data_IF_530827507047
#
_entry.id   IF_530827507047
#
_cell.length_a   1.000
_cell.length_b   1.000
_cell.length_c   1.000
_cell.angle_alpha   90.00
_cell.angle_beta   90.00
_cell.angle_gamma   90.00
#
_symmetry.space_group_name_H-M   'P 1'
#
loop_
_entity.id
_entity.type
_entity.pdbx_description
1 polymer ?
#
# COMPACT_ATOMS: atom_id res chain seq x y z
N UNK A 1 -18.22 25.54 2.74
CA UNK A 1 -18.04 24.01 3.51
C UNK A 1 -16.13 23.47 2.93
N UNK A 2 -15.26 23.58 4.05
CA UNK A 2 -13.56 23.67 3.42
C UNK A 2 -13.97 21.61 2.77
N UNK A 3 -13.51 21.58 1.65
CA UNK A 3 -13.70 20.39 0.78
C UNK A 3 -12.18 19.49 1.57
N UNK A 4 -12.84 18.18 2.20
CA UNK A 4 -11.62 17.25 3.06
C UNK A 4 -10.87 16.78 2.27
N UNK A 5 -9.30 17.47 2.49
CA UNK A 5 -8.36 16.84 1.26
C UNK A 5 -7.14 15.88 2.21
N UNK A 6 -7.42 14.39 1.37
CA UNK A 6 -6.43 13.18 1.87
C UNK A 6 -5.21 12.87 1.54
N UNK A 7 -4.43 12.06 1.98
CA UNK A 7 -3.29 11.88 0.84
C UNK A 7 -3.41 10.45 1.22
N UNK A 8 -2.94 10.02 -0.16
CA UNK A 8 -3.12 8.36 -0.63
C UNK A 8 -1.85 7.81 -0.58
N UNK A 9 -1.12 7.53 0.36
CA UNK A 9 0.43 7.00 0.74
C UNK A 9 0.00 5.55 0.20
N UNK A 10 1.05 5.21 -1.47
CA UNK A 10 1.09 4.08 -2.28
C UNK A 10 2.22 3.40 -1.41
N UNK A 11 2.35 1.95 -1.58
CA UNK A 11 3.60 0.96 -2.05
C UNK A 11 3.84 1.22 -3.45
N UNK A 12 4.87 0.99 -3.34
CA UNK A 12 5.45 1.10 -5.32
C UNK A 12 4.92 -0.02 -5.58
N UNK A 13 4.56 -0.16 -7.11
CA UNK A 13 4.32 -1.57 -7.09
C UNK A 13 5.74 -1.86 -7.76
N UNK A 14 5.84 -2.88 -7.10
CA UNK A 14 7.67 -3.55 -7.20
C UNK A 14 7.95 -3.63 -8.76
N UNK A 15 8.35 -2.70 -9.53
CA UNK A 15 8.78 -3.23 -10.94
C UNK A 15 9.90 -3.94 -10.82
N UNK A 16 9.61 -5.45 -10.84
CA UNK A 16 10.89 -6.67 -11.60
C UNK A 16 10.94 -5.67 -12.96
N UNK A 17 12.48 -5.43 -13.18
CA UNK A 17 12.84 -5.25 -14.43
C UNK A 17 12.54 -6.26 -15.87
N UNK A 18 11.83 -5.96 -15.82
CA UNK A 18 10.59 -7.24 -17.28
C UNK A 18 9.14 -6.82 -17.48
N UNK A 19 8.81 -5.89 -16.81
CA UNK A 19 7.56 -5.64 -17.22
C UNK A 19 6.94 -4.45 -18.18
N UNK A 20 7.66 -3.62 -18.56
CA UNK A 20 7.53 -2.45 -18.93
C UNK A 20 8.13 -1.94 -20.51
N UNK A 21 7.11 -2.65 -21.48
CA UNK A 21 7.19 -1.95 -23.02
C UNK A 21 7.12 -0.36 -22.80
N UNK A 22 8.26 0.57 -23.01
CA UNK A 22 8.56 1.13 -22.83
C UNK A 22 9.61 1.97 -21.88
N UNK A 23 10.63 2.47 -22.30
CA UNK A 23 11.72 3.37 -21.76
C UNK A 23 12.98 2.90 -22.26
N UNK A 24 13.29 3.64 -23.19
CA UNK A 24 15.27 3.39 -23.82
C UNK A 24 16.05 3.79 -22.69
N UNK A 25 16.69 3.57 -22.16
CA UNK A 25 17.90 4.12 -21.54
C UNK A 25 18.61 3.98 -20.15
N UNK A 26 18.29 2.39 -19.71
CA UNK A 26 19.03 2.08 -18.52
C UNK A 26 19.95 0.88 -18.83
N UNK A 27 21.21 0.97 -18.22
CA UNK A 27 22.18 -0.27 -18.54
C UNK A 27 21.77 -1.44 -18.01
N UNK A 28 21.73 -2.83 -19.07
CA UNK A 28 20.79 -3.63 -18.57
C UNK A 28 21.82 -5.09 -18.01
N UNK A 29 21.20 -4.68 -16.40
CA UNK A 29 21.51 -5.89 -15.86
C UNK A 29 20.59 -7.09 -15.82
N UNK A 30 19.59 -6.96 -17.04
CA UNK A 30 18.61 -8.06 -17.07
C UNK A 30 18.83 -9.44 -17.30
N UNK A 31 19.92 -9.71 -18.03
CA UNK A 31 20.27 -10.75 -18.35
C UNK A 31 20.92 -12.29 -17.48
N UNK A 32 21.12 -11.28 -16.08
CA UNK A 32 21.76 -12.03 -14.73
C UNK A 32 20.75 -12.61 -13.92
N UNK A 33 19.82 -12.16 -13.71
CA UNK A 33 18.42 -12.66 -12.71
C UNK A 33 17.80 -13.61 -13.16
N UNK A 34 17.12 -13.26 -14.47
CA UNK A 34 16.01 -13.87 -15.18
C UNK A 34 16.09 -15.46 -15.66
N UNK A 35 17.59 -15.57 -15.58
CA UNK A 35 18.17 -16.85 -16.02
C UNK A 35 17.69 -18.24 -14.75
N UNK A 36 18.02 -17.56 -13.25
CA UNK A 36 17.81 -18.45 -11.99
C UNK A 36 16.76 -18.31 -11.23
N UNK A 37 16.12 -17.36 -11.78
CA UNK A 37 14.83 -17.29 -10.86
C UNK A 37 13.37 -18.38 -10.96
N UNK A 38 13.22 -18.98 -10.15
CA UNK A 38 12.23 -19.95 -9.96
C UNK A 38 11.02 -19.47 -10.86
N UNK A 39 10.28 -20.25 -11.38
CA UNK A 39 9.01 -19.31 -12.14
C UNK A 39 8.21 -19.27 -11.35
N UNK A 40 7.54 -20.31 -10.15
CA UNK A 40 6.46 -20.01 -9.03
C UNK A 40 7.37 -18.57 -8.56
N UNK A 41 8.42 -18.10 -8.24
CA UNK A 41 8.59 -16.80 -7.32
C UNK A 41 8.46 -15.86 -8.50
N UNK A 42 8.32 -15.75 -9.56
CA UNK A 42 8.20 -15.08 -10.82
C UNK A 42 6.80 -14.30 -11.03
N UNK A 43 6.29 -16.21 -11.15
CA UNK A 43 4.55 -15.65 -10.46
C UNK A 43 4.19 -15.36 -9.45
N UNK A 44 4.34 -15.66 -8.24
CA UNK A 44 3.82 -15.02 -7.18
C UNK A 44 4.14 -13.98 -6.94
N UNK A 45 5.05 -12.93 -6.94
CA UNK A 45 5.61 -12.27 -7.12
C UNK A 45 3.98 -10.80 -8.01
N UNK A 46 4.05 -11.66 -9.47
CA UNK A 46 3.30 -10.69 -10.27
C UNK A 46 2.28 -10.96 -9.86
N UNK A 47 1.54 -11.87 -9.14
CA UNK A 47 0.27 -12.09 -8.35
C UNK A 47 0.18 -11.19 -6.99
N UNK A 48 1.24 -10.86 -6.42
CA UNK A 48 0.98 -9.78 -5.36
C UNK A 48 1.12 -8.19 -5.98
N UNK A 49 1.74 -7.88 -6.86
CA UNK A 49 1.64 -6.78 -7.87
C UNK A 49 0.39 -6.59 -8.61
N UNK A 50 -0.15 -7.52 -8.81
CA UNK A 50 -1.61 -7.26 -8.98
C UNK A 50 -2.53 -6.79 -8.37
N UNK A 51 -2.67 -8.23 -7.24
CA UNK A 51 -3.65 -8.03 -6.34
C UNK A 51 -3.46 -6.17 -6.12
N UNK A 52 -2.34 -6.19 -5.57
CA UNK A 52 -2.18 -4.33 -4.83
C UNK A 52 -2.82 -3.58 -5.97
N UNK A 53 -2.14 -3.38 -6.90
CA UNK A 53 -2.99 -2.69 -8.20
C UNK A 53 -4.18 -2.30 -8.36
N UNK A 54 -5.30 -3.86 -7.94
CA UNK A 54 -6.61 -3.61 -7.89
C UNK A 54 -6.92 -3.05 -6.61
N UNK A 55 -6.03 -3.27 -5.72
CA UNK A 55 -6.59 -2.93 -4.16
C UNK A 55 -6.68 -1.12 -4.58
N UNK A 56 -4.81 -0.65 -5.15
CA UNK A 56 -5.17 0.63 -5.44
C UNK A 56 -6.41 1.02 -5.73
N UNK A 57 -6.88 0.63 -7.04
CA UNK A 57 -8.15 0.76 -8.11
C UNK A 57 -9.38 1.10 -7.10
N UNK A 58 -9.61 0.15 -6.49
CA UNK A 58 -10.55 -0.35 -5.73
C UNK A 58 -10.49 0.83 -4.58
N UNK A 59 -9.61 1.37 -3.66
CA UNK A 59 -9.79 2.37 -2.83
C UNK A 59 -9.89 3.93 -3.53
N UNK A 60 -9.67 4.34 -4.75
CA UNK A 60 -9.47 4.91 -4.83
C UNK A 60 -10.82 5.24 -6.21
N UNK A 61 -11.42 4.56 -6.52
CA UNK A 61 -12.79 4.02 -6.75
C UNK A 61 -13.83 4.61 -5.14
N UNK A 62 -13.63 4.05 -4.32
CA UNK A 62 -14.24 4.23 -2.80
C UNK A 62 -13.98 6.23 -3.38
N UNK A 63 -13.15 6.68 -2.63
CA UNK A 63 -12.74 8.02 -2.31
C UNK A 63 -13.77 8.76 -3.59
N UNK A 64 -13.81 8.39 -4.76
CA UNK A 64 -14.09 8.64 -5.80
C UNK A 64 -15.75 9.05 -5.69
N UNK A 65 -16.42 7.92 -5.30
CA UNK A 65 -17.92 7.79 -4.84
C UNK A 65 -18.28 8.56 -3.49
N UNK A 66 -17.22 8.70 -2.91
CA UNK A 66 -17.38 9.37 -1.42
C UNK A 66 -17.12 10.92 -1.72
N UNK A 67 -16.96 11.48 -3.21
CA UNK A 67 -17.22 12.89 -3.45
C UNK A 67 -15.71 13.56 -2.52
N UNK A 68 -14.80 12.86 -1.77
CA UNK A 68 -13.79 13.53 -1.47
C UNK A 68 -12.56 13.96 -2.04
N UNK A 69 -11.76 14.80 -2.09
CA UNK A 69 -10.66 15.46 -2.22
C UNK A 69 -9.44 14.87 -2.07
N UNK A 70 -8.84 13.88 -3.02
CA UNK A 70 -7.20 13.06 -2.55
C UNK A 70 -5.90 13.52 -3.92
N UNK A 71 -4.67 13.56 -2.81
CA UNK A 71 -4.05 13.19 -3.84
C UNK A 71 -3.42 11.71 -3.82
N UNK A 72 -2.37 11.67 -4.27
CA UNK A 72 -2.01 10.12 -4.32
C UNK A 72 -0.31 9.91 -4.93
N UNK A 73 0.30 9.54 -3.57
CA UNK A 73 1.86 9.49 -3.77
C UNK A 73 2.42 7.96 -3.33
N UNK A 74 3.60 8.02 -3.92
CA UNK A 74 4.74 6.26 -3.79
C UNK A 74 4.96 6.75 -2.19
N UNK A 75 5.34 5.65 -1.15
CA UNK A 75 6.44 5.73 -0.36
C UNK A 75 7.67 6.43 -0.20
N UNK A 76 8.43 5.70 -1.84
CA UNK A 76 9.04 6.38 -2.05
C UNK A 76 9.64 7.46 -2.36
N UNK A 77 8.73 7.95 -2.87
CA UNK A 77 8.86 9.79 -2.87
C UNK A 77 8.48 10.66 -1.96
N UNK A 78 8.46 10.06 -0.63
CA UNK A 78 8.59 10.84 0.37
C UNK A 78 10.05 11.48 1.17
N UNK A 79 10.17 12.91 0.95
CA UNK A 79 11.42 13.48 0.97
C UNK A 79 11.33 15.02 1.99
N UNK A 80 10.06 15.01 2.61
CA UNK A 80 9.15 15.98 2.94
C UNK A 80 8.28 15.29 4.63
N UNK A 81 7.96 16.04 5.91
CA UNK A 81 6.67 15.76 6.19
C UNK A 81 5.93 15.77 5.75
N UNK A 82 4.48 15.18 5.50
CA UNK A 82 3.23 15.29 5.08
C UNK A 82 2.70 16.34 6.14
N UNK A 83 1.76 17.84 5.44
CA UNK A 83 1.24 18.60 6.05
C UNK A 83 0.23 19.54 5.06
N UNK A 84 -0.47 19.83 5.91
CA UNK A 84 -1.69 20.13 5.02
C UNK A 84 -2.90 19.09 4.74
N UNK A 85 -3.04 17.78 5.25
CA UNK A 85 -4.09 17.03 5.10
C UNK A 85 -5.02 16.76 6.73
N UNK A 86 -6.29 16.18 6.10
CA UNK A 86 -6.88 15.81 6.99
C UNK A 86 -7.10 14.46 7.76
N UNK A 87 -6.27 13.81 6.82
CA UNK A 87 -5.99 12.16 6.63
C UNK A 87 -4.94 11.30 5.75
N UNK A 88 -4.47 10.89 6.69
CA UNK A 88 -3.39 9.81 5.34
C UNK A 88 -4.08 8.31 5.81
N UNK A 89 -4.03 8.55 4.24
CA UNK A 89 -4.56 6.87 3.71
C UNK A 89 -3.38 5.72 3.21
N UNK A 90 -2.84 5.14 4.14
CA UNK A 90 -1.81 4.30 3.60
C UNK A 90 -2.58 2.93 2.75
N UNK A 91 -2.26 2.86 1.62
CA UNK A 91 -2.40 1.42 1.02
C UNK A 91 -1.60 0.41 0.78
N UNK A 92 -1.17 -0.41 1.06
CA UNK A 92 -0.17 -1.16 1.48
C UNK A 92 -0.10 -2.11 2.37
N UNK A 93 1.00 -2.49 3.39
CA UNK A 93 0.74 -3.13 4.52
C UNK A 93 1.54 -2.68 5.75
N UNK A 94 2.10 -3.14 6.59
CA UNK A 94 2.68 -2.30 8.22
C UNK A 94 3.63 -1.91 7.67
N UNK A 95 4.34 -2.41 6.76
CA UNK A 95 5.72 -1.67 6.65
C UNK A 95 5.32 -0.26 5.74
N UNK A 96 4.05 -0.17 4.61
CA UNK A 96 4.16 1.37 4.28
C UNK A 96 3.26 1.76 5.18
N UNK A 97 2.66 1.51 6.22
CA UNK A 97 1.88 3.02 7.54
C UNK A 97 3.31 3.06 8.33
N UNK A 98 3.91 2.28 8.97
CA UNK A 98 5.64 2.85 9.55
C UNK A 98 6.49 3.31 9.07
N UNK A 99 6.16 3.78 7.50
CA UNK A 99 7.21 4.21 6.64
C UNK A 99 6.42 6.39 6.60
N UNK A 100 4.80 6.02 6.80
CA UNK A 100 4.19 6.79 6.58
C UNK A 100 4.44 7.87 8.12
N UNK A 101 4.66 6.84 9.24
CA UNK A 101 4.47 7.33 10.56
C UNK A 101 5.90 8.23 10.93
N UNK A 102 7.09 7.94 10.01
CA UNK A 102 8.32 9.07 9.96
C UNK A 102 8.03 10.33 9.73
N UNK A 103 6.67 10.62 8.62
CA UNK A 103 6.72 12.26 7.69
C UNK A 103 5.40 12.61 8.58
N UNK A 104 4.93 12.04 9.60
CA UNK A 104 3.13 12.74 10.07
C UNK A 104 3.64 13.11 11.59
N UNK A 105 2.62 13.81 12.01
CA UNK A 105 2.82 14.50 12.97
C UNK A 105 1.87 14.15 14.08
N UNK A 106 1.39 14.75 15.12
CA UNK A 106 0.09 14.11 16.17
C UNK A 106 -0.80 15.14 15.69
N UNK A 107 -0.97 16.06 14.43
CA UNK A 107 -2.01 16.55 14.35
C UNK A 107 -2.48 15.75 12.60
N UNK A 108 -2.43 14.61 12.25
CA UNK A 108 -2.83 14.03 11.41
C UNK A 108 -2.82 12.81 11.56
N UNK A 109 -4.48 12.53 11.55
CA UNK A 109 -4.37 10.78 11.07
C UNK A 109 -4.19 9.96 10.87
N UNK A 110 -3.65 8.68 10.63
CA UNK A 110 -3.46 7.97 9.94
C UNK A 110 -4.26 6.27 9.95
N UNK A 111 -4.82 5.94 8.58
CA UNK A 111 -5.62 5.10 8.04
C UNK A 111 -4.74 3.82 7.46
N UNK A 112 -4.52 2.85 8.09
CA UNK A 112 -3.86 1.40 7.23
C UNK A 112 -4.67 0.87 6.69
N UNK A 113 -4.68 0.20 5.39
CA UNK A 113 -4.98 -0.43 4.56
C UNK A 113 -4.11 -1.35 4.14
N UNK A 114 -4.46 -2.31 4.72
CA UNK A 114 -3.75 -3.63 3.77
C UNK A 114 -4.08 -4.62 2.56
N UNK A 115 -3.70 -3.82 1.65
CA UNK A 115 -3.88 -4.19 0.39
C UNK A 115 -3.57 -5.72 -0.37
N UNK A 116 -2.31 -6.37 0.43
CA UNK A 116 -2.20 -7.30 -0.17
C UNK A 116 -2.12 -8.78 1.73
N UNK A 117 -3.27 -8.73 2.28
CA UNK A 117 -2.91 -9.66 3.47
C UNK A 117 -2.68 -10.70 3.40
N UNK A 118 -1.61 -11.50 4.23
CA UNK A 118 -1.31 -13.11 4.02
C UNK A 118 -2.33 -14.28 3.89
N UNK A 119 -2.38 -14.88 3.21
CA UNK A 119 -2.95 -16.02 2.86
C UNK A 119 -2.70 -17.33 2.97
N UNK A 120 -3.08 -18.05 4.53
CA UNK A 120 -2.20 -18.77 5.14
C UNK A 120 -2.51 -19.90 4.12
N UNK A 121 -3.34 -20.37 3.06
CA UNK A 121 -3.37 -21.59 1.85
C UNK A 121 -2.00 -21.57 1.37
N UNK A 122 -2.12 -20.16 0.16
CA UNK A 122 -0.29 -19.74 0.31
C UNK A 122 0.20 -20.11 0.53
N UNK A 123 0.84 -19.31 1.78
CA UNK A 123 2.26 -20.03 2.64
C UNK A 123 2.02 -21.17 3.02
N UNK A 124 1.12 -22.19 3.02
CA UNK A 124 1.21 -23.84 3.22
C UNK A 124 1.97 -24.13 1.93
N UNK A 125 1.14 -23.70 1.27
CA UNK A 125 1.00 -24.29 -0.26
C UNK A 125 3.04 -24.16 -0.64
N UNK A 126 3.83 -23.02 -0.51
CA UNK A 126 4.75 -22.54 -1.16
C UNK A 126 5.87 -22.92 0.46
N UNK A 127 5.80 -23.17 1.14
CA UNK A 127 6.44 -23.14 2.56
C UNK A 127 7.50 -24.11 2.13
N UNK A 128 8.04 -24.79 1.57
CA UNK A 128 8.72 -25.69 1.20
C UNK A 128 9.90 -25.17 0.10
N UNK A 129 9.27 -24.06 -0.78
CA UNK A 129 10.05 -23.74 -2.19
C UNK A 129 10.82 -22.42 -1.81
N UNK A 130 9.56 -21.75 -1.07
CA UNK A 130 9.95 -19.89 -0.53
C UNK A 130 8.83 -19.40 -0.18
N UNK A 131 9.66 -17.92 1.18
CA UNK A 131 8.74 -17.23 1.87
C UNK A 131 7.93 -16.72 1.10
N UNK A 132 6.50 -17.59 0.67
CA UNK A 132 5.42 -16.86 0.27
C UNK A 132 4.36 -15.38 1.19
N UNK A 133 4.69 -15.53 2.30
CA UNK A 133 4.52 -14.41 3.67
C UNK A 133 3.80 -12.96 2.84
N UNK A 134 3.00 -12.48 3.02
CA UNK A 134 2.63 -11.39 3.10
C UNK A 134 2.42 -10.33 4.14
N UNK A 135 2.45 -9.43 4.32
CA UNK A 135 1.80 -8.01 5.78
C UNK A 135 0.64 -8.83 6.18
N UNK A 136 0.93 -9.34 7.65
CA UNK A 136 -0.61 -9.43 8.27
C UNK A 136 -1.46 -8.50 7.93
N UNK A 137 -1.28 -7.48 8.52
CA UNK A 137 -2.21 -6.02 8.54
C UNK A 137 -2.36 -5.93 10.09
N UNK A 138 -1.27 -5.80 10.99
CA UNK A 138 -1.56 -5.58 12.65
C UNK A 138 -1.96 -4.60 12.89
N UNK A 139 -0.83 -3.67 11.91
CA UNK A 139 -1.22 -1.79 12.19
C UNK A 139 -2.45 -1.09 11.30
N UNK A 140 -2.57 -1.57 10.15
CA UNK A 140 -3.61 -1.85 9.42
C UNK A 140 -5.42 -1.70 9.88
N UNK A 141 -6.21 -0.64 9.96
CA UNK A 141 -7.14 -0.58 10.50
C UNK A 141 -8.17 -1.77 9.35
N UNK A 142 -7.83 -1.37 8.29
CA UNK A 142 -8.99 -2.25 6.98
C UNK A 142 -7.90 -2.98 6.03
N UNK A 143 -9.11 -3.83 4.80
CA UNK A 143 -8.48 -4.04 3.82
C UNK A 143 -9.33 -4.03 2.79
N UNK A 144 -9.25 -4.59 1.81
CA UNK A 144 -10.33 -4.33 0.33
C UNK A 144 -11.31 -4.12 0.78
N UNK A 145 -11.51 -5.84 1.85
CA UNK A 145 -13.12 -5.83 1.65
C UNK A 145 -13.96 -5.11 2.68
N UNK A 146 -13.27 -4.62 3.49
CA UNK A 146 -14.03 -3.57 4.40
C UNK A 146 -13.68 -1.99 4.43
N UNK A 147 -12.63 -1.38 3.74
CA UNK A 147 -12.63 -0.26 3.44
C UNK A 147 -13.74 0.93 3.31
N UNK A 148 -14.72 -0.03 2.29
CA UNK A 148 -15.63 0.93 1.73
C UNK A 148 -16.58 1.19 2.94
N UNK A 149 -16.54 0.34 4.23
CA UNK A 149 -17.32 0.91 5.76
C UNK A 149 -16.46 1.48 6.30
N UNK A 150 -15.40 1.68 5.91
CA UNK A 150 -14.97 2.65 7.00
C UNK A 150 -15.48 4.10 6.73
N UNK A 151 -15.52 4.78 8.02
CA UNK A 151 -15.92 6.34 8.00
C UNK A 151 -15.23 7.26 8.36
N UNK A 152 -14.87 7.96 7.16
CA UNK A 152 -13.64 8.72 7.26
C UNK A 152 -14.42 10.00 7.49
N UNK A 153 -14.53 10.22 8.90
CA UNK A 153 -14.56 11.35 9.51
C UNK A 153 -13.57 11.49 10.62
N UNK A 154 -13.21 12.92 10.75
CA UNK A 154 -11.92 13.60 10.88
C UNK A 154 -12.43 13.95 12.78
N UNK A 155 -14.19 13.82 12.79
CA UNK A 155 -14.31 14.91 14.19
C UNK A 155 -14.61 13.27 15.40
N UNK A 156 -14.21 12.50 15.14
CA UNK A 156 -14.09 11.30 15.98
C UNK A 156 -12.54 10.85 16.08
N UNK A 157 -11.74 11.69 17.15
CA UNK A 157 -10.34 11.54 18.44
C UNK A 157 -10.80 9.60 17.88
N UNK A 158 -12.23 9.03 18.15
CA UNK A 158 -12.33 7.20 18.36
C UNK A 158 -12.37 6.73 16.97
N UNK A 159 -11.04 7.83 15.88
CA UNK A 159 -10.93 6.49 14.81
C UNK A 159 -9.47 5.73 16.04
N UNK A 160 -10.38 4.72 16.51
CA UNK A 160 -9.30 4.36 17.49
C UNK A 160 -8.70 2.43 16.72
N UNK A 161 -7.62 2.99 15.32
CA UNK A 161 -6.96 2.32 14.74
C UNK A 161 -5.49 2.49 14.76
N UNK A 162 -4.43 1.95 16.11
CA UNK A 162 -3.37 1.87 16.19
C UNK A 162 -2.85 3.88 16.00
N UNK A 163 -3.08 4.13 16.87
CA UNK A 163 -2.09 5.88 17.01
C UNK A 163 -0.94 4.82 17.46
N UNK A 164 0.71 4.80 16.70
CA UNK A 164 1.62 5.01 17.19
C UNK A 164 1.80 6.34 17.95
N UNK A 165 2.17 6.25 18.75
CA UNK A 165 2.56 7.81 19.30
C UNK A 165 4.01 7.45 20.00
N UNK A 166 5.15 7.70 19.24
CA UNK A 166 6.63 8.32 20.39
C UNK A 166 5.94 9.04 21.26
#
# INVERSE_FOLDING_TARGET
>A
MTRRRLLVLLKPFDMYPGGGRGGKGAPSSTHAFSRFANPQIVHHLDNRRKVHQDAVKFCQNILRRKSVDWETMFRTGLSQPIRHFDLVVTVGGDGTLLQASHFIDDSIPVLGVNSDPTQLEEVQEFSNDFDATRSTGYLCAATVKNFEQVRLSPRTKEIQFVVFWK
#
